data_IF_055227320613
#
_entry.id   IF_055227320613
#
_cell.length_a   1.000
_cell.length_b   1.000
_cell.length_c   1.000
_cell.angle_alpha   90.00
_cell.angle_beta   90.00
_cell.angle_gamma   90.00
#
_symmetry.space_group_name_H-M   'P 1'
#
loop_
_entity.id
_entity.type
_entity.pdbx_description
1 polymer ?
#
# COMPACT_ATOMS: atom_id res chain seq x y z
N UNK A 1 40.72 45.10 29.03
CA UNK A 1 39.78 44.11 29.20
C UNK A 1 38.42 44.25 28.80
N UNK A 2 38.24 44.14 27.11
CA UNK A 2 36.55 44.38 26.71
C UNK A 2 36.63 43.26 25.06
N UNK A 3 37.65 42.59 25.09
CA UNK A 3 38.02 42.65 23.56
C UNK A 3 37.36 41.11 23.38
N UNK A 4 36.85 40.02 24.33
CA UNK A 4 36.64 38.57 24.62
C UNK A 4 34.97 38.20 24.29
N UNK A 5 33.94 39.33 24.35
CA UNK A 5 32.46 39.51 24.81
C UNK A 5 31.93 39.14 23.02
N UNK A 6 32.72 39.92 22.04
CA UNK A 6 31.92 39.78 20.36
C UNK A 6 32.41 38.57 19.83
N UNK A 7 33.37 38.05 20.06
CA UNK A 7 33.64 36.63 19.48
C UNK A 7 32.96 35.49 19.66
N UNK A 8 31.99 35.62 21.52
CA UNK A 8 31.44 34.37 22.12
C UNK A 8 29.96 34.53 21.36
N UNK A 9 29.22 35.67 20.16
CA UNK A 9 27.96 35.75 20.06
C UNK A 9 28.43 35.66 18.35
N UNK A 10 29.14 35.27 17.71
CA UNK A 10 29.31 35.03 16.52
C UNK A 10 29.09 33.49 16.36
N UNK A 11 29.44 33.04 17.41
CA UNK A 11 29.46 31.51 17.48
C UNK A 11 28.62 30.78 17.79
N UNK A 12 27.53 31.46 18.60
CA UNK A 12 25.93 30.85 18.34
C UNK A 12 24.88 31.21 17.30
N UNK A 13 25.51 31.00 15.79
CA UNK A 13 24.51 30.87 14.76
C UNK A 13 24.52 29.63 14.38
N UNK A 14 24.06 28.48 15.39
CA UNK A 14 24.05 27.06 14.64
C UNK A 14 22.97 27.15 13.83
N UNK A 15 23.30 27.15 12.65
CA UNK A 15 22.78 26.34 11.56
C UNK A 15 20.96 25.74 11.71
N UNK A 16 20.64 25.73 11.81
CA UNK A 16 19.31 24.94 12.01
C UNK A 16 19.54 24.37 10.49
N UNK A 17 20.15 23.46 10.53
CA UNK A 17 19.73 22.84 9.37
C UNK A 17 18.23 21.59 9.64
N UNK A 18 17.53 22.04 8.87
CA UNK A 18 16.03 20.90 8.88
C UNK A 18 16.56 20.03 7.51
N UNK A 19 16.93 18.86 8.77
CA UNK A 19 17.05 17.74 7.96
C UNK A 19 15.76 17.32 6.53
N UNK A 20 16.32 17.30 5.46
CA UNK A 20 15.42 17.32 4.22
C UNK A 20 15.11 15.55 4.07
N UNK A 21 14.43 14.68 5.45
CA UNK A 21 13.94 13.10 5.42
C UNK A 21 12.97 13.10 3.92
N UNK A 22 13.49 12.85 2.99
CA UNK A 22 12.85 12.02 2.06
C UNK A 22 12.05 10.88 2.77
N UNK A 23 10.85 10.30 2.57
CA UNK A 23 10.34 9.41 2.73
C UNK A 23 10.76 8.22 1.91
N UNK A 24 11.35 7.44 2.40
CA UNK A 24 11.51 6.29 2.37
C UNK A 24 10.45 4.99 1.24
N UNK A 25 10.67 4.72 -0.10
CA UNK A 25 9.81 3.97 -0.74
C UNK A 25 10.22 2.46 -0.36
N UNK A 26 8.87 1.97 0.34
CA UNK A 26 9.22 0.58 0.68
C UNK A 26 8.38 -0.54 0.01
N UNK A 27 6.86 0.05 -0.40
CA UNK A 27 6.40 -0.62 -1.69
C UNK A 27 5.65 0.29 -2.84
N UNK A 28 5.63 -0.01 -3.88
CA UNK A 28 4.98 0.47 -5.02
C UNK A 28 3.99 -0.95 -5.98
N UNK A 29 2.76 -0.15 -6.42
CA UNK A 29 2.55 -1.06 -7.10
C UNK A 29 2.15 0.16 -8.81
N UNK A 30 2.32 -0.50 -9.76
CA UNK A 30 1.75 0.01 -10.65
C UNK A 30 0.48 -0.66 -11.28
N UNK A 31 -0.03 -2.21 -10.89
CA UNK A 31 -1.04 -2.81 -10.32
C UNK A 31 -0.96 -3.87 -9.69
N UNK A 32 -2.23 -3.29 -8.92
CA UNK A 32 -2.66 -4.34 -7.92
C UNK A 32 -2.48 -6.12 -8.04
N UNK A 33 -2.00 -7.22 -7.58
CA UNK A 33 -2.02 -8.43 -8.19
C UNK A 33 -2.30 -9.04 -6.84
N UNK A 34 -3.41 -10.14 -6.57
CA UNK A 34 -3.61 -10.89 -5.42
C UNK A 34 -2.93 -12.24 -5.66
N UNK A 35 -2.85 -12.66 -4.48
CA UNK A 35 -2.27 -14.40 -3.62
C UNK A 35 -3.27 -15.13 -4.06
N UNK A 36 -2.69 -16.33 -4.28
CA UNK A 36 -4.23 -17.72 -3.92
C UNK A 36 -5.34 -17.96 -5.32
N UNK A 37 -4.72 -16.98 -6.45
CA UNK A 37 -5.19 -17.14 -7.75
C UNK A 37 -4.68 -17.89 -8.59
N UNK A 38 -4.89 -19.15 -9.04
CA UNK A 38 -4.28 -19.81 -10.16
C UNK A 38 -4.73 -18.94 -11.42
N UNK A 39 -3.58 -19.15 -12.48
CA UNK A 39 -3.80 -18.77 -13.44
C UNK A 39 -4.86 -19.12 -14.52
N UNK A 40 -5.59 -19.69 -14.35
CA UNK A 40 -7.07 -20.06 -15.09
C UNK A 40 -8.05 -19.30 -14.40
N UNK A 41 -7.63 -19.37 -12.69
CA UNK A 41 -8.80 -18.53 -12.18
C UNK A 41 -8.86 -16.73 -12.12
N UNK A 42 -7.60 -16.55 -13.06
CA UNK A 42 -7.26 -15.00 -13.12
C UNK A 42 -7.80 -14.82 -14.29
N UNK A 43 -7.46 -16.03 -15.09
CA UNK A 43 -8.04 -15.77 -16.63
C UNK A 43 -9.60 -15.47 -17.02
N UNK A 44 -10.18 -16.62 -16.74
CA UNK A 44 -12.12 -16.56 -15.68
C UNK A 44 -12.34 -15.26 -14.94
N UNK A 45 -11.20 -14.61 -14.32
CA UNK A 45 -11.94 -13.57 -13.48
C UNK A 45 -11.62 -12.11 -13.99
N UNK A 46 -10.78 -12.38 -15.19
CA UNK A 46 -10.52 -10.69 -16.45
C UNK A 46 -11.76 -11.17 -17.32
N UNK A 47 -12.27 -13.12 -17.88
CA UNK A 47 -13.17 -12.78 -18.58
C UNK A 47 -14.29 -12.11 -18.44
N UNK A 48 -14.60 -12.85 -16.97
CA UNK A 48 -15.97 -12.09 -16.30
C UNK A 48 -15.73 -10.76 -16.48
N UNK A 49 -15.39 -10.19 -16.12
CA UNK A 49 -14.32 -8.57 -15.62
C UNK A 49 -14.69 -8.70 -13.89
N UNK A 50 -14.74 -9.34 -13.27
CA UNK A 50 -14.45 -9.85 -12.01
C UNK A 50 -13.50 -9.05 -11.21
N UNK A 51 -12.37 -9.08 -12.19
CA UNK A 51 -11.16 -8.65 -12.33
C UNK A 51 -10.28 -7.56 -13.08
N UNK A 52 -10.88 -6.40 -13.11
CA UNK A 52 -10.46 -5.24 -13.86
C UNK A 52 -8.90 -4.29 -13.17
N UNK A 53 -7.47 -4.44 -13.48
CA UNK A 53 -6.28 -4.26 -12.83
C UNK A 53 -6.66 -2.71 -12.75
N UNK A 54 -6.80 -1.99 -13.36
CA UNK A 54 -6.94 -0.64 -14.00
C UNK A 54 -7.86 -0.43 -12.68
N UNK A 55 -8.58 -0.61 -12.85
CA UNK A 55 -10.18 -0.49 -10.92
C UNK A 55 -10.06 -0.65 -9.81
N UNK A 56 -8.58 -1.38 -10.02
CA UNK A 56 -7.81 -1.86 -8.42
C UNK A 56 -7.42 -0.40 -8.11
N UNK A 57 -7.63 0.44 -7.20
CA UNK A 57 -6.91 0.95 -6.49
C UNK A 57 -6.44 1.46 -4.96
N UNK A 58 -5.32 1.34 -5.03
CA UNK A 58 -5.15 1.37 -3.20
C UNK A 58 -5.18 2.63 -2.45
N UNK A 59 -6.22 3.19 -2.05
CA UNK A 59 -6.47 4.25 -1.46
C UNK A 59 -6.28 4.77 0.55
N UNK A 60 -6.55 3.28 1.10
CA UNK A 60 -6.32 3.60 2.30
C UNK A 60 -5.04 2.23 2.97
N UNK A 61 -4.54 2.75 3.86
CA UNK A 61 -3.18 1.55 4.65
C UNK A 61 -3.34 2.35 5.73
N UNK A 62 -3.17 0.98 6.64
CA UNK A 62 -3.69 0.82 8.22
C UNK A 62 -2.58 -0.73 8.35
N UNK A 63 -1.68 -0.20 9.48
CA UNK A 63 -0.66 -1.04 9.99
C UNK A 63 -1.20 -2.13 11.44
N UNK A 64 -1.35 -3.14 11.36
CA UNK A 64 -1.68 -4.06 12.80
C UNK A 64 -0.57 -5.13 12.81
N UNK A 65 0.22 -4.88 13.83
CA UNK A 65 1.13 -6.00 13.99
C UNK A 65 1.95 -6.33 13.12
N UNK A 66 2.36 -7.59 11.89
CA UNK A 66 3.08 -7.91 10.66
C UNK A 66 2.08 -7.91 9.66
N UNK A 67 1.30 -7.26 9.77
CA UNK A 67 0.20 -6.80 8.37
C UNK A 67 0.45 -5.42 7.70
N UNK A 68 0.79 -4.87 6.71
CA UNK A 68 -0.32 -4.00 6.05
C UNK A 68 -1.44 -3.79 5.54
N UNK A 69 -2.73 -3.64 5.81
CA UNK A 69 -4.31 -3.35 5.70
C UNK A 69 -3.92 -2.77 4.82
N UNK A 70 -4.45 -3.04 3.22
CA UNK A 70 -4.81 -1.91 2.05
C UNK A 70 -6.14 -2.18 1.57
N UNK A 71 -6.58 -0.96 1.52
CA UNK A 71 -8.55 -1.20 0.87
C UNK A 71 -8.51 -0.43 -0.59
N UNK A 72 -9.08 -0.96 -1.10
CA UNK A 72 -9.69 -1.03 -2.44
C UNK A 72 -11.13 -1.16 -2.73
N UNK A 73 -11.28 0.44 -2.69
CA UNK A 73 -12.71 0.82 -2.90
C UNK A 73 -13.27 0.68 -3.84
N UNK A 74 -14.56 0.00 -4.30
CA UNK A 74 -15.05 -0.26 -5.04
C UNK A 74 -15.96 0.68 -6.01
N UNK A 75 -15.32 1.71 -6.61
CA UNK A 75 -15.87 3.00 -7.31
C UNK A 75 -15.92 2.59 -8.56
N UNK A 76 -15.37 1.66 -9.16
CA UNK A 76 -16.08 1.13 -10.64
C UNK A 76 -16.01 -0.95 -10.12
N UNK A 77 -16.72 -1.29 -11.46
CA UNK A 77 -16.91 -3.02 -11.64
C UNK A 77 -15.29 -3.35 -11.36
N UNK A 78 -14.98 -4.85 -11.39
CA UNK A 78 -13.79 -5.49 -11.23
C UNK A 78 -12.71 -5.17 -10.24
N UNK A 79 -13.34 -4.73 -9.26
CA UNK A 79 -12.28 -4.63 -8.25
C UNK A 79 -12.68 -5.77 -7.21
N UNK A 80 -11.27 -6.41 -7.38
CA UNK A 80 -11.24 -7.83 -6.94
C UNK A 80 -11.94 -8.24 -5.42
N UNK A 81 -10.90 -7.60 -4.73
CA UNK A 81 -11.44 -7.62 -3.09
C UNK A 81 -11.49 -6.29 -2.76
N UNK A 82 -11.87 -5.81 -1.87
CA UNK A 82 -11.88 -4.51 -0.71
C UNK A 82 -11.08 -4.41 0.08
N UNK A 83 -11.04 -5.02 1.02
CA UNK A 83 -9.95 -5.14 2.05
C UNK A 83 -9.03 -6.34 1.72
N UNK A 84 -7.36 -5.53 1.80
CA UNK A 84 -6.68 -6.95 1.78
C UNK A 84 -5.54 -6.22 2.65
N UNK A 85 -4.15 -7.36 3.04
CA UNK A 85 -3.15 -6.91 3.57
C UNK A 85 -1.95 -7.65 3.04
N UNK A 86 -0.76 -7.25 3.14
CA UNK A 86 0.49 -8.06 2.72
C UNK A 86 0.94 -8.30 4.10
N UNK A 87 2.41 -9.13 4.13
CA UNK A 87 2.85 -9.48 5.41
C UNK A 87 4.04 -8.44 5.11
N UNK A 88 3.96 -7.91 5.88
CA UNK A 88 5.64 -7.03 6.80
C UNK A 88 6.57 -7.69 7.12
N UNK A 89 6.56 -9.32 7.16
CA UNK A 89 7.71 -10.03 7.50
C UNK A 89 8.87 -10.28 6.63
N UNK A 90 10.20 -9.96 7.43
CA UNK A 90 11.78 -9.52 6.23
C UNK A 90 12.10 -10.74 5.40
N UNK A 91 11.33 -11.95 5.85
CA UNK A 91 11.65 -13.41 5.74
C UNK A 91 11.01 -14.06 4.44
N UNK A 92 9.39 -13.44 4.22
CA UNK A 92 8.52 -13.69 3.41
C UNK A 92 8.19 -12.80 2.44
N UNK A 93 9.00 -11.42 2.80
CA UNK A 93 8.80 -10.21 1.95
C UNK A 93 9.57 -10.61 0.33
N UNK A 94 9.05 -11.20 -0.30
CA UNK A 94 8.88 -11.95 -1.72
C UNK A 94 9.90 -10.47 -2.27
N UNK A 95 11.07 -10.50 -2.90
CA UNK A 95 11.88 -9.84 -2.60
C UNK A 95 11.85 -8.37 -4.12
N UNK A 96 10.25 -8.82 -4.07
CA UNK A 96 9.56 -7.51 -5.37
C UNK A 96 9.05 -5.81 -4.36
N UNK A 97 9.27 -5.12 -4.99
CA UNK A 97 8.44 -3.87 -4.11
C UNK A 97 7.04 -3.65 -4.93
N UNK A 98 6.37 -4.29 -5.29
CA UNK A 98 5.37 -4.80 -5.51
C UNK A 98 3.95 -6.22 -4.80
N UNK A 99 4.59 -6.23 -3.83
CA UNK A 99 4.01 -7.30 -3.14
C UNK A 99 2.12 -8.07 -3.37
N UNK A 100 2.26 -9.10 -3.89
CA UNK A 100 0.47 -9.58 -4.37
C UNK A 100 -0.33 -9.62 -2.88
N UNK A 101 -1.80 -8.59 -3.14
CA UNK A 101 -2.36 -8.51 -1.83
C UNK A 101 -3.02 -10.11 -1.49
N UNK A 102 -3.23 -9.75 0.15
CA UNK A 102 -3.97 -11.03 0.38
C UNK A 102 -5.45 -10.54 0.79
N UNK A 103 -6.36 -11.14 0.37
CA UNK A 103 -7.91 -10.82 0.79
C UNK A 103 -8.31 -11.25 1.96
N UNK A 104 -8.48 -10.09 2.87
CA UNK A 104 -9.27 -9.97 3.92
C UNK A 104 -10.82 -10.22 4.78
N UNK A 105 -10.85 -11.17 5.47
CA UNK A 105 -10.38 -12.23 6.28
C UNK A 105 -10.05 -13.52 5.11
N UNK A 106 -11.27 -13.13 3.61
CA UNK A 106 -10.66 -14.64 2.65
C UNK A 106 -11.14 -13.86 1.69
N UNK A 107 -10.96 -14.56 0.60
CA UNK A 107 -11.45 -14.10 -1.04
C UNK A 107 -13.12 -14.17 -1.27
N UNK A 108 -13.93 -14.46 -0.55
CA UNK A 108 -15.23 -15.73 -0.39
C UNK A 108 -16.07 -14.31 0.33
N UNK A 109 -15.43 -13.80 1.34
CA UNK A 109 -16.18 -12.56 2.10
C UNK A 109 -16.08 -11.42 1.33
N UNK A 110 -15.03 -11.54 0.66
CA UNK A 110 -14.74 -10.18 -0.63
C UNK A 110 -15.86 -10.34 -1.94
N UNK A 111 -16.34 -11.24 -2.04
CA UNK A 111 -17.04 -11.86 -3.52
C UNK A 111 -18.38 -10.76 -3.35
N UNK A 112 -18.85 -10.06 -4.64
CA UNK A 112 -20.10 -9.91 -4.66
C UNK A 112 -20.81 -11.06 -5.14
N UNK A 113 -21.99 -11.39 -4.15
CA UNK A 113 -23.19 -12.59 -4.71
C UNK A 113 -23.32 -12.18 -6.00
N UNK A 114 -24.31 -12.55 -6.70
CA UNK A 114 -24.51 -12.60 -8.07
C UNK A 114 -26.14 -11.59 -8.09
N UNK A 115 -26.71 -11.17 -7.35
CA UNK A 115 -27.51 -10.21 -7.31
C UNK A 115 -27.37 -9.11 -6.33
N UNK A 116 -26.22 -7.75 -6.98
CA UNK A 116 -26.50 -6.67 -6.78
C UNK A 116 -26.23 -5.87 -7.91
N UNK A 117 -27.23 -5.89 -8.57
CA UNK A 117 -27.22 -4.69 -9.99
C UNK A 117 -26.78 -3.47 -9.03
N UNK A 118 -26.08 -2.96 -9.80
CA UNK A 118 -25.52 -1.22 -8.82
C UNK A 118 -27.27 -0.59 -8.86
N UNK A 119 -27.96 0.15 -8.68
CA UNK A 119 -28.78 1.21 -9.17
C UNK A 119 -28.78 1.98 -10.42
#
# INVERSE_FOLDING_TARGET
MVTYFVVLFVGLLQQSSAANTRLTEVHSWNTLQYQHISAEEKTAAIETRRYVPENNLALGLERWGDKLFISVPRFKPGVYSTLNYIQLDSKNSNSTKSPELIPYPNLEMNTLGENRGWP
#
